data_IF_941091602666
#
_entry.id   IF_941091602666
#
_cell.length_a   1.000
_cell.length_b   1.000
_cell.length_c   1.000
_cell.angle_alpha   90.00
_cell.angle_beta   90.00
_cell.angle_gamma   90.00
#
_symmetry.space_group_name_H-M   'P 1'
#
loop_
_entity.id
_entity.type
_entity.pdbx_description
1 polymer ?
#
# COMPACT_ATOMS: atom_id res chain seq x y z
N UNK A 1 11.83 -15.06 -16.72
CA UNK A 1 12.14 -14.46 -17.11
C UNK A 1 11.21 -12.97 -17.30
N UNK A 2 11.34 -11.29 -17.34
CA UNK A 2 10.00 -10.84 -16.85
C UNK A 2 9.90 -9.73 -18.34
N UNK A 3 9.10 -10.37 -18.77
CA UNK A 3 8.97 -9.71 -20.73
C UNK A 3 8.29 -8.58 -20.53
N UNK A 4 6.97 -8.26 -19.54
CA UNK A 4 6.30 -7.46 -19.76
C UNK A 4 6.45 -5.87 -18.99
N UNK A 5 7.23 -5.25 -19.38
CA UNK A 5 7.78 -3.59 -19.38
C UNK A 5 6.41 -2.86 -19.04
N UNK A 6 6.53 -1.77 -18.24
CA UNK A 6 5.45 -0.80 -18.48
C UNK A 6 6.35 0.08 -18.68
N UNK A 7 5.64 1.07 -20.10
CA UNK A 7 6.64 2.49 -20.78
C UNK A 7 6.42 3.78 -19.92
N UNK A 8 5.50 3.31 -18.40
CA UNK A 8 5.01 4.81 -17.91
C UNK A 8 6.18 5.46 -16.80
N UNK A 9 6.81 3.49 -16.32
CA UNK A 9 7.81 3.38 -15.19
C UNK A 9 8.32 2.33 -15.23
N UNK A 10 9.12 2.23 -16.51
CA UNK A 10 9.93 1.12 -16.77
C UNK A 10 9.55 -0.24 -15.94
N UNK A 11 8.83 -0.55 -14.80
CA UNK A 11 8.76 -1.56 -14.30
C UNK A 11 8.40 -3.23 -15.28
N UNK A 12 8.96 -4.23 -14.71
CA UNK A 12 8.69 -5.20 -15.71
C UNK A 12 8.36 -6.12 -14.47
N UNK A 13 6.96 -7.10 -15.34
CA UNK A 13 6.62 -8.12 -14.71
C UNK A 13 6.28 -9.68 -15.40
N UNK A 14 6.38 -10.43 -14.84
CA UNK A 14 6.39 -11.96 -15.21
C UNK A 14 5.25 -12.16 -15.96
N UNK A 15 4.31 -11.75 -16.15
CA UNK A 15 2.71 -11.71 -16.34
C UNK A 15 2.30 -10.61 -16.83
N UNK A 16 1.44 -10.80 -17.89
CA UNK A 16 0.65 -9.61 -18.61
C UNK A 16 -0.31 -8.72 -17.68
N UNK A 17 -1.18 -9.80 -17.08
CA UNK A 17 -2.35 -9.37 -16.32
C UNK A 17 -1.53 -8.30 -15.06
N UNK A 18 -0.29 -8.82 -14.44
CA UNK A 18 0.25 -8.20 -13.63
C UNK A 18 0.87 -6.62 -14.05
N UNK A 19 1.31 -6.41 -15.42
CA UNK A 19 1.69 -5.26 -15.90
C UNK A 19 -0.11 -4.24 -16.24
N UNK A 20 -0.87 -5.00 -16.62
CA UNK A 20 -2.23 -4.20 -16.98
C UNK A 20 -2.88 -3.71 -15.73
N UNK A 21 -3.16 -4.41 -14.37
CA UNK A 21 -3.30 -4.18 -13.28
C UNK A 21 -2.37 -3.00 -12.08
N UNK A 22 -1.16 -3.16 -12.94
CA UNK A 22 -0.10 -1.71 -12.61
C UNK A 22 -0.43 -0.77 -13.22
N UNK A 23 -0.87 -0.70 -14.42
CA UNK A 23 -1.21 0.55 -15.25
C UNK A 23 -2.14 1.40 -14.46
N UNK A 24 -2.95 0.43 -13.71
CA UNK A 24 -4.09 1.44 -12.84
C UNK A 24 -3.16 2.53 -11.95
N UNK A 25 -1.99 2.17 -11.30
CA UNK A 25 -1.18 3.01 -10.23
C UNK A 25 -1.17 4.58 -11.48
N UNK A 26 -0.79 4.68 -12.99
CA UNK A 26 -0.07 5.43 -12.94
C UNK A 26 -1.85 6.37 -13.43
N UNK A 27 -3.08 5.68 -14.14
CA UNK A 27 -4.33 6.41 -14.25
C UNK A 27 -4.90 6.43 -12.58
N UNK A 28 -5.14 5.84 -12.23
CA UNK A 28 -5.55 6.17 -10.65
C UNK A 28 -6.71 5.44 -10.94
N UNK A 29 -7.03 4.74 -11.99
CA UNK A 29 -8.68 3.75 -11.73
C UNK A 29 -8.44 3.04 -10.93
N UNK A 30 -10.02 2.64 -9.99
CA UNK A 30 -9.70 1.94 -9.13
C UNK A 30 -11.31 1.21 -9.06
N UNK A 31 -11.93 0.48 -9.93
CA UNK A 31 -12.76 -0.01 -10.61
C UNK A 31 -13.81 -0.86 -9.87
N UNK A 32 -13.21 -1.45 -8.04
CA UNK A 32 -13.98 -2.42 -7.91
C UNK A 32 -14.13 -1.01 -6.18
N UNK A 33 -15.32 -0.61 -6.06
CA UNK A 33 -15.63 0.07 -4.78
C UNK A 33 -16.42 -0.66 -4.12
N UNK A 34 -15.67 -0.23 -2.69
CA UNK A 34 -16.72 -1.59 -1.04
C UNK A 34 -17.96 -0.23 -1.41
N UNK A 35 -18.89 -1.19 -1.21
CA UNK A 35 -20.37 -0.58 -1.16
C UNK A 35 -21.11 -0.43 0.16
N UNK A 36 -19.96 -0.59 1.51
CA UNK A 36 -20.11 0.08 2.53
C UNK A 36 -19.59 0.55 3.10
N UNK A 37 -18.46 1.80 2.30
CA UNK A 37 -18.02 2.77 2.98
C UNK A 37 -17.25 3.66 1.80
N UNK A 38 -17.60 3.59 0.31
CA UNK A 38 -17.40 4.05 -0.93
C UNK A 38 -15.49 3.63 -1.41
N UNK A 39 -15.25 3.49 -0.41
CA UNK A 39 -13.71 2.45 -0.37
C UNK A 39 -13.33 2.18 -2.22
N UNK A 40 -12.59 2.77 -2.80
CA UNK A 40 -12.47 1.96 -4.11
C UNK A 40 -11.57 1.52 -4.38
N UNK A 41 -11.18 0.09 -4.70
CA UNK A 41 -9.64 -0.19 -5.34
C UNK A 41 -9.50 -0.52 -6.43
N UNK A 42 -7.99 -1.07 -7.01
CA UNK A 42 -7.59 -1.48 -8.12
C UNK A 42 -7.67 -2.84 -8.34
N UNK A 43 -7.69 -3.40 -7.58
CA UNK A 43 -7.97 -5.07 -7.84
C UNK A 43 -9.23 -5.90 -6.54
N UNK A 44 -9.77 -6.44 -7.33
CA UNK A 44 -11.02 -7.77 -6.27
C UNK A 44 -10.40 -7.99 -5.67
N UNK A 45 -8.98 -8.55 -5.16
CA UNK A 45 -8.87 -9.21 -3.96
C UNK A 45 -8.28 -8.31 -2.78
N UNK A 46 -7.68 -7.20 -3.16
CA UNK A 46 -7.76 -6.02 -2.09
C UNK A 46 -8.93 -5.39 -2.05
N UNK A 47 -9.99 -5.52 -2.67
CA UNK A 47 -11.32 -5.40 -2.17
C UNK A 47 -12.32 -6.76 -1.09
N UNK A 48 -12.13 -8.05 -1.45
CA UNK A 48 -12.41 -8.37 -0.97
C UNK A 48 -11.53 -8.92 0.20
N UNK A 49 -10.27 -8.68 1.10
CA UNK A 49 -9.64 -8.49 2.02
C UNK A 49 -10.08 -7.38 2.74
N UNK A 50 -10.72 -6.19 1.79
CA UNK A 50 -10.91 -5.48 2.67
C UNK A 50 -12.53 -5.52 3.52
N UNK A 51 -13.19 -6.01 2.38
CA UNK A 51 -14.49 -6.36 2.80
C UNK A 51 -14.27 -7.35 4.22
N UNK A 52 -13.62 -8.09 4.61
CA UNK A 52 -13.33 -9.16 5.89
C UNK A 52 -13.30 -8.18 6.75
N UNK A 53 -12.45 -6.73 6.64
CA UNK A 53 -12.74 -5.52 8.05
C UNK A 53 -13.73 -5.45 8.49
N UNK A 54 -14.63 -5.02 7.35
CA UNK A 54 -16.37 -5.11 7.51
C UNK A 54 -17.01 -5.77 8.33
N UNK A 55 -16.83 -7.28 8.19
CA UNK A 55 -17.33 -8.37 8.12
C UNK A 55 -16.64 -8.96 9.42
N UNK A 56 -15.93 -8.31 9.88
CA UNK A 56 -15.05 -8.11 11.29
C UNK A 56 -15.74 -7.30 12.28
N UNK A 57 -16.12 -6.06 11.86
CA UNK A 57 -17.13 -5.04 13.04
C UNK A 57 -19.04 -5.24 12.57
N UNK A 58 -19.30 -6.20 11.47
CA UNK A 58 -20.50 -6.78 11.89
C UNK A 58 -21.62 -7.84 11.84
N UNK A 59 -20.41 -8.61 12.79
CA UNK A 59 -20.88 -10.00 12.49
C UNK A 59 -22.29 -10.10 13.92
N UNK A 60 -22.73 -9.60 13.68
CA UNK A 60 -24.03 -9.14 14.53
C UNK A 60 -25.36 -8.93 14.04
N UNK A 61 -25.59 -9.00 12.62
CA UNK A 61 -26.96 -9.29 11.95
C UNK A 61 -27.06 -10.45 10.37
N UNK A 62 -27.76 -11.30 10.71
CA UNK A 62 -28.24 -11.75 9.58
C UNK A 62 -27.00 -12.36 8.58
N UNK A 63 -26.79 -14.16 7.90
CA UNK A 63 -26.64 -14.42 6.58
C UNK A 63 -27.70 -14.36 5.75
N UNK A 64 -27.11 -14.89 4.55
CA UNK A 64 -27.44 -14.82 2.84
C UNK A 64 -26.31 -15.61 2.18
N UNK A 65 -27.20 -16.69 1.03
CA UNK A 65 -26.33 -17.59 0.83
C UNK A 65 -25.16 -17.48 -0.39
N UNK A 66 -23.98 -18.35 -0.49
CA UNK A 66 -23.38 -19.09 -1.19
C UNK A 66 -22.39 -19.00 -2.40
N UNK A 67 -21.67 -19.66 -2.85
CA UNK A 67 -20.44 -19.95 -2.78
C UNK A 67 -20.17 -20.88 -3.78
N UNK A 68 -18.33 -21.27 -3.87
CA UNK A 68 -17.11 -20.24 -3.20
C UNK A 68 -16.29 -20.31 -4.24
N UNK A 69 -15.99 -20.96 -5.26
CA UNK A 69 -14.98 -20.94 -6.22
C UNK A 69 -13.56 -21.31 -6.01
N UNK A 70 -12.96 -22.52 -5.32
CA UNK A 70 -11.98 -22.96 -5.23
C UNK A 70 -10.51 -22.12 -4.67
N UNK A 71 -9.59 -23.06 -3.75
CA UNK A 71 -8.51 -22.18 -3.46
C UNK A 71 -7.32 -22.42 -4.18
N UNK A 72 -5.59 -21.80 -4.03
CA UNK A 72 -5.14 -22.37 -2.81
C UNK A 72 -4.90 -21.49 -1.72
N UNK A 73 -4.29 -22.57 -0.74
CA UNK A 73 -3.87 -22.32 1.08
C UNK A 73 -2.20 -21.44 0.73
N UNK A 74 -1.92 -20.08 0.74
CA UNK A 74 -0.80 -20.16 0.42
C UNK A 74 -0.65 -20.16 2.03
N UNK A 75 0.49 -21.15 2.22
CA UNK A 75 0.90 -21.28 3.21
C UNK A 75 2.18 -20.54 4.14
N UNK A 76 1.34 -19.17 4.95
CA UNK A 76 1.52 -18.60 5.59
C UNK A 76 2.80 -19.37 6.98
N UNK A 77 3.55 -20.01 6.33
CA UNK A 77 4.90 -20.68 7.26
C UNK A 77 5.44 -19.34 8.06
N UNK A 78 5.37 -19.51 9.52
CA UNK A 78 5.92 -18.21 10.44
C UNK A 78 7.57 -18.03 9.89
N UNK A 79 7.87 -16.92 9.51
CA UNK A 79 9.04 -16.42 9.65
C UNK A 79 9.24 -16.02 11.16
N UNK A 80 10.64 -16.80 11.69
CA UNK A 80 11.14 -16.53 12.79
C UNK A 80 11.20 -14.80 13.15
N UNK A 81 11.52 -14.25 14.05
CA UNK A 81 12.00 -13.40 14.61
C UNK A 81 14.21 -13.03 14.45
N UNK A 82 13.98 -12.60 13.42
CA UNK A 82 15.15 -12.30 12.70
C UNK A 82 15.25 -11.01 12.24
N UNK A 83 16.18 -10.17 12.35
CA UNK A 83 15.84 -8.71 12.54
C UNK A 83 16.37 -8.01 11.00
N UNK A 84 15.99 -8.97 9.92
CA UNK A 84 16.05 -8.64 8.47
C UNK A 84 15.53 -7.73 7.47
N UNK A 85 15.90 -6.28 8.50
CA UNK A 85 15.44 -5.17 7.86
C UNK A 85 16.16 -4.28 6.69
N UNK A 86 15.79 -4.60 5.41
CA UNK A 86 16.86 -4.47 4.49
C UNK A 86 17.31 -2.88 4.18
N UNK A 87 16.76 -1.72 5.02
CA UNK A 87 17.09 -0.41 5.39
C UNK A 87 17.08 0.43 6.33
N UNK A 88 18.68 -0.03 6.39
CA UNK A 88 19.38 0.89 7.32
C UNK A 88 19.60 2.64 7.18
N UNK A 89 19.22 3.10 8.41
CA UNK A 89 19.50 4.45 8.08
C UNK A 89 21.41 4.88 8.33
N UNK A 90 21.99 5.25 7.51
CA UNK A 90 23.74 5.81 7.41
C UNK A 90 24.00 6.41 8.76
N UNK A 91 22.74 7.33 8.81
CA UNK A 91 23.17 9.04 9.87
C UNK A 91 23.21 8.39 11.17
N UNK A 92 22.19 7.44 11.69
CA UNK A 92 21.86 6.84 12.83
C UNK A 92 21.45 5.28 13.04
N UNK A 93 21.34 4.66 12.31
CA UNK A 93 22.08 3.09 12.26
C UNK A 93 20.62 2.65 12.41
N UNK A 94 19.14 3.35 12.66
CA UNK A 94 17.77 2.81 12.57
C UNK A 94 17.33 2.28 11.41
N UNK A 95 16.57 0.56 11.78
CA UNK A 95 16.28 0.16 10.60
C UNK A 95 15.08 0.04 10.00
N UNK A 96 14.52 -0.12 9.03
CA UNK A 96 13.03 -0.14 8.63
C UNK A 96 12.76 -0.98 7.81
N UNK A 97 11.42 -0.98 8.40
CA UNK A 97 10.62 -2.70 7.14
C UNK A 97 10.67 -2.33 5.27
N UNK A 98 10.47 -1.00 5.17
CA UNK A 98 10.18 -0.68 3.83
C UNK A 98 10.93 0.64 3.45
N UNK A 99 11.42 0.81 2.30
CA UNK A 99 12.60 1.76 1.96
C UNK A 99 11.85 3.35 1.73
N UNK A 100 10.68 3.02 1.54
CA UNK A 100 10.12 4.98 1.97
C UNK A 100 9.72 5.81 3.17
N UNK A 101 9.69 4.40 3.89
CA UNK A 101 10.12 4.76 5.25
C UNK A 101 11.29 5.50 6.10
N UNK A 102 12.15 4.41 5.42
CA UNK A 102 13.69 5.46 5.74
C UNK A 102 14.29 6.42 5.03
N UNK A 103 13.81 6.65 3.70
CA UNK A 103 13.87 7.94 2.76
C UNK A 103 12.98 9.16 3.44
N UNK A 104 11.60 8.73 4.33
CA UNK A 104 11.15 9.77 4.90
C UNK A 104 11.93 9.91 6.45
N UNK A 105 12.13 8.59 7.08
CA UNK A 105 13.23 9.36 8.23
C UNK A 105 14.34 9.86 8.11
N UNK A 106 14.94 9.80 6.97
CA UNK A 106 15.92 10.99 6.77
C UNK A 106 15.96 12.07 6.82
N UNK A 107 14.78 12.99 6.30
CA UNK A 107 15.04 13.99 6.22
C UNK A 107 14.75 15.04 8.35
N UNK A 108 14.61 13.52 9.11
CA UNK A 108 14.56 14.55 10.40
C UNK A 108 16.41 14.66 10.58
N UNK A 109 17.26 14.20 9.72
CA UNK A 109 18.46 14.66 9.80
C UNK A 109 18.61 15.61 9.14
N UNK A 110 18.31 15.46 7.25
CA UNK A 110 18.80 16.45 6.56
C UNK A 110 18.03 18.17 6.86
N UNK A 111 16.84 17.80 7.64
CA UNK A 111 16.09 19.33 8.01
C UNK A 111 15.30 19.57 7.11
N UNK A 112 15.00 18.78 5.87
CA UNK A 112 13.89 18.65 4.89
C UNK A 112 12.37 18.66 5.22
N UNK A 113 11.95 19.57 4.65
CA UNK A 113 10.55 20.49 4.99
C UNK A 113 9.73 20.01 3.28
N UNK A 114 9.43 19.64 2.40
CA UNK A 114 9.05 19.38 1.37
C UNK A 114 7.77 20.04 1.36
N UNK A 115 6.50 20.37 2.22
CA UNK A 115 5.63 19.93 2.36
C UNK A 115 5.02 21.68 3.02
N UNK A 116 5.16 22.30 2.19
CA UNK A 116 4.66 23.91 2.72
C UNK A 116 3.24 24.40 2.73
N UNK A 117 2.61 24.63 3.78
CA UNK A 117 1.40 25.48 3.80
C UNK A 117 1.65 26.28 2.91
N UNK A 118 0.50 26.95 2.02
CA UNK A 118 0.70 28.06 1.16
C UNK A 118 -0.34 29.20 1.91
N UNK A 119 -1.43 28.59 3.00
CA UNK A 119 -2.02 29.85 3.90
C UNK A 119 -1.14 30.42 4.90
N UNK A 120 0.17 29.70 5.27
CA UNK A 120 0.80 30.39 6.57
C UNK A 120 2.15 30.01 6.42
N UNK A 121 2.70 29.77 5.28
CA UNK A 121 4.31 29.72 4.99
C UNK A 121 5.17 28.36 6.01
N UNK A 122 4.47 27.94 7.02
CA UNK A 122 4.98 26.62 7.74
C UNK A 122 5.29 25.35 6.64
N UNK A 123 6.32 24.75 6.77
CA UNK A 123 6.83 23.91 6.14
C UNK A 123 6.94 22.13 7.08
N UNK A 124 6.46 21.24 6.25
CA UNK A 124 6.68 20.38 7.32
C UNK A 124 6.99 18.85 6.99
N UNK A 125 7.68 18.05 7.42
CA UNK A 125 8.96 16.48 6.84
C UNK A 125 7.89 15.80 5.86
N UNK A 126 6.37 15.67 6.74
CA UNK A 126 5.60 14.78 6.23
C UNK A 126 4.20 15.37 5.76
N UNK A 127 3.40 14.39 4.11
CA UNK A 127 2.61 15.13 3.84
C UNK A 127 1.29 15.17 4.89
N UNK A 128 1.44 14.20 5.76
CA UNK A 128 -0.15 13.79 6.63
C UNK A 128 -0.29 15.07 7.54
N UNK A 129 1.34 15.79 8.10
CA UNK A 129 1.31 16.46 9.04
C UNK A 129 0.79 18.14 8.71
N UNK A 130 1.65 18.14 7.27
CA UNK A 130 0.50 18.94 6.55
C UNK A 130 -0.92 19.24 6.03
N UNK A 131 -1.82 18.44 6.10
CA UNK A 131 -3.35 17.69 5.67
C UNK A 131 -4.12 18.28 7.42
N UNK A 132 -3.21 17.73 8.46
CA UNK A 132 -3.90 17.93 9.77
C UNK A 132 -3.22 19.35 10.35
N UNK A 133 -2.86 20.02 9.94
CA UNK A 133 -2.29 21.59 10.74
C UNK A 133 -3.28 22.37 10.14
#
# INVERSE_FOLDING_TARGET
EKPYRCGDCGKSFSQRPNLLTHRRVHTGERPFPCAQCGKSFSQKANLLAHQRIHAASEKALAGGEQEEGAKPKLRSQARSYQEDTPFVCPECGKSFRQKPNLITHRRIHTGERPFTCFLCGRSFNQKPNLVTH
#
